data_IF_016500744450
#
_entry.id   IF_016500744450
#
_cell.length_a   1.000
_cell.length_b   1.000
_cell.length_c   1.000
_cell.angle_alpha   90.00
_cell.angle_beta   90.00
_cell.angle_gamma   90.00
#
_symmetry.space_group_name_H-M   'P 1'
#
loop_
_entity.id
_entity.type
_entity.pdbx_description
1 polymer ?
#
# COMPACT_ATOMS: atom_id res chain seq x y z
N UNK A 1 3.69 9.93 16.17
CA UNK A 1 5.42 8.93 16.49
C UNK A 1 6.50 9.56 15.52
N UNK A 2 7.40 9.65 16.53
CA UNK A 2 8.93 9.95 15.76
C UNK A 2 9.92 9.11 16.13
N UNK A 3 9.98 8.14 14.63
CA UNK A 3 11.02 7.27 15.10
C UNK A 3 12.42 7.43 15.35
N UNK A 4 12.45 6.85 16.24
CA UNK A 4 14.02 6.68 17.05
C UNK A 4 15.05 6.02 16.35
N UNK A 5 14.96 4.94 15.96
CA UNK A 5 16.02 3.97 15.01
C UNK A 5 15.34 2.92 14.64
N UNK A 6 15.50 2.31 13.41
CA UNK A 6 14.94 1.39 12.73
C UNK A 6 15.50 0.28 12.07
N UNK A 7 15.80 -1.14 12.20
CA UNK A 7 16.85 -2.10 11.39
C UNK A 7 16.03 -3.24 11.14
N UNK A 8 16.97 -3.47 10.43
CA UNK A 8 16.24 -5.25 9.45
C UNK A 8 17.14 -5.97 11.21
N UNK A 9 15.90 -7.55 11.65
CA UNK A 9 16.14 -8.45 12.26
C UNK A 9 15.75 -9.27 11.79
N UNK A 10 16.28 -10.76 10.94
CA UNK A 10 15.71 -11.53 9.92
C UNK A 10 14.86 -11.25 8.94
N UNK A 11 14.09 -11.35 9.42
CA UNK A 11 12.32 -11.40 8.26
C UNK A 11 11.81 -10.19 8.54
N UNK A 12 12.00 -9.67 10.12
CA UNK A 12 11.08 -8.41 10.64
C UNK A 12 11.71 -7.13 10.25
N UNK A 13 11.03 -5.67 10.53
CA UNK A 13 11.99 -4.72 10.55
C UNK A 13 11.62 -4.53 12.18
N UNK A 14 12.72 -3.98 13.15
CA UNK A 14 12.46 -3.53 14.07
C UNK A 14 12.41 -2.15 14.27
N UNK A 15 11.95 -1.60 14.79
CA UNK A 15 11.65 -0.07 15.19
C UNK A 15 10.91 0.34 16.18
N UNK A 16 11.70 1.55 16.70
CA UNK A 16 11.65 2.29 18.08
C UNK A 16 11.15 3.45 17.61
N UNK A 17 10.21 4.69 18.44
CA UNK A 17 9.64 5.02 18.66
C UNK A 17 9.99 5.88 19.87
N UNK A 18 10.57 7.40 20.12
CA UNK A 18 10.44 8.28 21.19
C UNK A 18 9.54 8.58 21.82
N UNK A 19 8.39 8.07 21.53
CA UNK A 19 7.63 8.00 22.82
C UNK A 19 6.96 7.00 23.01
N UNK A 20 7.64 5.92 22.51
CA UNK A 20 7.61 4.52 23.15
C UNK A 20 8.61 3.94 23.74
N UNK A 21 9.26 4.34 24.58
CA UNK A 21 10.37 4.09 25.08
C UNK A 21 10.94 2.66 25.80
N UNK A 22 9.65 1.99 26.16
CA UNK A 22 9.82 0.20 26.86
C UNK A 22 8.34 -0.98 25.92
N UNK A 23 9.20 -2.23 26.33
CA UNK A 23 8.23 -3.16 26.54
C UNK A 23 6.27 -2.70 26.90
N UNK A 24 6.31 -2.15 27.73
CA UNK A 24 4.77 -2.13 28.18
C UNK A 24 4.01 -1.07 26.98
N UNK A 25 4.52 0.06 27.20
CA UNK A 25 4.23 0.74 26.49
C UNK A 25 4.04 0.48 25.07
N UNK A 26 5.20 -0.11 24.31
CA UNK A 26 4.69 -1.04 22.97
C UNK A 26 3.91 -2.07 23.30
N UNK A 27 3.69 -2.79 23.77
CA UNK A 27 2.60 -4.11 24.00
C UNK A 27 1.26 -3.44 23.28
N UNK A 28 0.61 -2.03 24.01
CA UNK A 28 -0.30 -1.38 23.69
C UNK A 28 -1.12 -1.14 22.21
N UNK A 29 0.61 -0.76 21.52
CA UNK A 29 0.52 -0.94 19.93
C UNK A 29 -0.01 -2.18 19.27
N UNK A 30 0.33 -3.10 20.41
CA UNK A 30 0.36 -4.91 19.04
C UNK A 30 -1.37 -4.77 18.58
N UNK A 31 -0.81 -5.00 17.21
CA UNK A 31 -1.93 -5.54 15.97
C UNK A 31 -2.38 -3.95 15.55
N UNK A 32 -1.81 -2.84 16.00
CA UNK A 32 -2.19 -1.47 15.16
C UNK A 32 -1.80 -1.45 13.74
N UNK A 33 -2.43 -0.64 13.01
CA UNK A 33 -1.80 -0.67 12.03
C UNK A 33 -1.18 1.07 11.73
N UNK A 34 0.04 0.37 11.20
CA UNK A 34 1.09 1.79 10.95
C UNK A 34 1.03 2.45 9.60
N UNK A 35 0.56 3.58 9.95
CA UNK A 35 0.05 4.52 8.86
C UNK A 35 1.47 6.19 8.71
N UNK A 36 1.10 6.37 7.27
CA UNK A 36 2.13 7.85 6.82
C UNK A 36 1.01 9.21 6.35
N UNK A 37 1.35 9.99 6.86
CA UNK A 37 0.61 11.39 6.04
C UNK A 37 1.06 11.20 4.70
N UNK A 38 -0.25 11.36 3.87
CA UNK A 38 0.20 11.45 2.56
C UNK A 38 1.39 12.39 2.33
N UNK A 39 2.09 13.60 3.08
CA UNK A 39 2.58 14.43 2.54
C UNK A 39 3.67 14.07 2.91
N UNK A 40 3.82 13.08 4.00
CA UNK A 40 5.68 12.07 4.25
C UNK A 40 5.87 10.93 3.16
N UNK A 41 4.92 11.11 1.95
CA UNK A 41 5.08 10.04 1.35
C UNK A 41 6.74 10.06 0.74
N UNK A 42 7.27 9.15 0.23
CA UNK A 42 8.67 9.29 -0.75
C UNK A 42 8.02 9.71 -1.96
N UNK A 43 8.98 11.02 -2.89
CA UNK A 43 8.37 11.12 -4.01
C UNK A 43 8.97 9.81 -4.77
N UNK A 44 8.04 9.35 -6.06
CA UNK A 44 8.42 8.64 -6.84
C UNK A 44 8.91 9.05 -7.93
N UNK A 45 9.78 8.25 -8.80
CA UNK A 45 10.29 8.16 -10.18
C UNK A 45 9.49 8.41 -10.75
N UNK A 46 9.37 8.81 -12.20
CA UNK A 46 7.98 9.19 -13.09
C UNK A 46 8.59 7.56 -13.89
N UNK A 47 6.97 7.78 -14.10
CA UNK A 47 5.95 6.01 -14.40
C UNK A 47 6.04 4.65 -13.38
N UNK A 48 6.43 5.65 -11.90
CA UNK A 48 6.15 4.45 -10.73
C UNK A 48 4.85 5.43 -9.69
N UNK A 49 3.92 4.38 -9.22
CA UNK A 49 3.22 5.23 -8.76
C UNK A 49 2.41 4.32 -7.53
N UNK A 50 2.20 4.98 -6.27
CA UNK A 50 1.91 3.68 -5.36
C UNK A 50 0.22 3.04 -5.37
N UNK A 51 0.66 1.71 -5.10
CA UNK A 51 -0.98 0.75 -5.51
C UNK A 51 -2.34 1.54 -4.93
N UNK A 52 -2.48 2.37 -3.80
CA UNK A 52 -3.46 3.21 -3.05
C UNK A 52 -4.04 4.44 -4.28
N UNK A 53 -2.76 5.23 -5.41
CA UNK A 53 -3.42 5.95 -6.40
C UNK A 53 -3.79 5.29 -7.00
N UNK A 54 -3.72 3.44 -7.55
CA UNK A 54 -4.42 3.31 -8.73
C UNK A 54 -5.51 2.84 -8.09
N UNK A 55 -5.70 1.99 -6.90
CA UNK A 55 -6.99 1.19 -6.23
C UNK A 55 -8.19 2.57 -6.72
N UNK A 56 -9.15 2.37 -7.65
CA UNK A 56 -10.33 2.92 -7.34
C UNK A 56 -10.35 3.79 -8.69
N UNK A 57 -9.49 4.16 -10.00
CA UNK A 57 -9.29 4.54 -10.71
C UNK A 57 -10.36 3.74 -11.63
N UNK A 58 -10.83 4.08 -13.10
CA UNK A 58 -11.73 3.67 -14.06
C UNK A 58 -10.17 3.36 -15.21
N UNK A 59 -10.56 1.86 -15.65
CA UNK A 59 -10.34 1.31 -16.52
C UNK A 59 -10.93 1.63 -17.88
N UNK A 60 -10.55 1.94 -19.17
CA UNK A 60 -10.81 2.08 -20.10
C UNK A 60 -10.08 1.90 -21.57
N UNK A 61 -10.70 1.00 -22.76
CA UNK A 61 -10.00 0.95 -23.27
C UNK A 61 -9.69 2.12 -24.27
N UNK A 62 -8.75 1.32 -25.53
CA UNK A 62 -8.03 2.17 -26.28
C UNK A 62 -9.49 3.03 -27.28
N UNK A 63 -10.65 2.71 -27.36
CA UNK A 63 -11.66 3.03 -27.96
C UNK A 63 -12.58 3.83 -27.10
N UNK A 64 -11.77 4.06 -25.61
CA UNK A 64 -12.61 4.69 -24.68
C UNK A 64 -13.79 3.91 -24.08
N UNK A 65 -14.07 2.54 -24.51
CA UNK A 65 -15.13 1.83 -23.80
C UNK A 65 -14.74 1.60 -22.21
N UNK A 66 -15.25 1.89 -21.45
CA UNK A 66 -15.28 1.65 -19.76
C UNK A 66 -15.18 -0.05 -19.51
N UNK A 67 -14.27 -0.50 -19.05
CA UNK A 67 -13.70 -1.75 -18.99
C UNK A 67 -14.50 -2.22 -16.50
N UNK A 68 -14.36 -1.16 -15.95
CA UNK A 68 -14.38 -1.48 -14.81
C UNK A 68 -13.92 -0.67 -13.84
N UNK A 69 -13.65 -1.11 -13.01
CA UNK A 69 -12.81 0.28 -12.12
C UNK A 69 -11.39 -0.62 -11.20
N UNK A 70 -10.21 -0.49 -11.13
CA UNK A 70 -9.49 -1.16 -10.46
C UNK A 70 -9.87 -1.51 -8.99
N UNK A 71 -9.43 -2.76 -8.31
CA UNK A 71 -10.36 -3.28 -7.32
C UNK A 71 -8.72 -3.31 -6.13
N UNK A 72 -7.88 -4.07 -6.98
CA UNK A 72 -6.68 -4.19 -6.48
C UNK A 72 -5.38 -4.94 -7.30
N UNK A 73 -4.22 -4.83 -7.10
CA UNK A 73 -2.75 -5.04 -6.93
C UNK A 73 -2.42 -5.99 -6.97
N UNK A 74 -2.47 -6.91 -8.19
CA UNK A 74 -1.67 -8.31 -7.53
C UNK A 74 0.01 -7.87 -7.95
N UNK A 75 0.78 -9.01 -6.86
CA UNK A 75 2.25 -8.18 -7.11
C UNK A 75 3.03 -9.74 -7.20
N UNK A 76 2.27 -10.75 -8.39
CA UNK A 76 3.37 -11.63 -8.30
C UNK A 76 4.59 -12.22 -8.40
N UNK A 77 5.54 -11.13 -8.88
CA UNK A 77 6.86 -11.35 -8.92
C UNK A 77 7.57 -10.42 -10.36
N UNK A 78 7.00 -10.98 -11.50
CA UNK A 78 7.43 -10.67 -12.35
C UNK A 78 7.05 -9.21 -12.95
N UNK A 79 5.72 -8.88 -12.67
CA UNK A 79 4.71 -7.73 -12.64
C UNK A 79 3.69 -7.26 -11.92
N UNK A 80 3.45 -6.37 -12.00
CA UNK A 80 2.15 -6.07 -11.29
C UNK A 80 1.02 -6.52 -12.39
N UNK A 81 -0.34 -7.24 -11.63
CA UNK A 81 -1.28 -7.20 -12.47
C UNK A 81 -2.59 -6.39 -11.50
N UNK A 82 -3.15 -5.85 -12.65
CA UNK A 82 -4.33 -5.23 -11.82
C UNK A 82 -5.55 -5.58 -12.23
N UNK A 83 -6.48 -6.00 -10.75
CA UNK A 83 -7.72 -6.32 -10.86
C UNK A 83 -8.97 -5.54 -11.02
N UNK A 84 -9.68 -6.03 -12.14
CA UNK A 84 -10.52 -5.05 -12.68
C UNK A 84 -12.26 -5.52 -12.29
N UNK A 85 -12.76 -5.11 -11.21
CA UNK A 85 -14.17 -5.21 -11.28
C UNK A 85 -15.19 -4.26 -12.02
N UNK A 86 -16.27 -4.50 -12.28
CA UNK A 86 -17.60 -4.36 -13.22
C UNK A 86 -18.72 -4.88 -12.30
N UNK A 87 -19.81 -4.09 -11.97
CA UNK A 87 -20.96 -4.76 -11.24
C UNK A 87 -21.87 -5.22 -12.30
N UNK A 88 -21.69 -6.72 -11.28
CA UNK A 88 -22.68 -7.77 -11.69
C UNK A 88 -21.93 -8.77 -12.83
N UNK A 89 -20.58 -8.90 -12.69
CA UNK A 89 -19.48 -9.57 -13.77
C UNK A 89 -18.42 -10.27 -13.06
N UNK A 90 -17.77 -10.95 -13.33
CA UNK A 90 -16.34 -11.37 -12.48
C UNK A 90 -15.52 -11.03 -12.57
N UNK A 91 -14.82 -10.96 -11.61
CA UNK A 91 -13.15 -9.81 -11.68
C UNK A 91 -12.55 -10.38 -12.77
N UNK A 92 -11.78 -9.00 -14.03
CA UNK A 92 -11.16 -9.14 -14.88
C UNK A 92 -9.52 -9.05 -14.02
N UNK A 93 -8.79 -9.94 -15.06
CA UNK A 93 -6.91 -10.05 -14.76
C UNK A 93 -6.62 -9.17 -15.49
#
# INVERSE_FOLDING_TARGET
YHVASARFHKQFVLASFKEIPDRNTAELFSKKAIQVRREDLVELPEGRYYIFDIIGLEVQDTMGNVLGTVTDVLQPGANDVYVVSKDGEPDQL
#
